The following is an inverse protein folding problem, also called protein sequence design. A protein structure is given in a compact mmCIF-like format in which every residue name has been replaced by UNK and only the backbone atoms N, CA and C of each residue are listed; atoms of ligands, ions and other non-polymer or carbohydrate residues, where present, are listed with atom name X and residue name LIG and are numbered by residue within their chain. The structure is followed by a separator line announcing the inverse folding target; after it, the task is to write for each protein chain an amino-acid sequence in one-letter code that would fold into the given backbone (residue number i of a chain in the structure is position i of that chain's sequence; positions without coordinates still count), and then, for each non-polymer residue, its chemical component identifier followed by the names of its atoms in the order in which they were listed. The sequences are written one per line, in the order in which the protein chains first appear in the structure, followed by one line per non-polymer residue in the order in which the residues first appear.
data_IF_495051310532
#
_entry.id   IF_495051310532
#
_cell.length_a   1.000
_cell.length_b   1.000
_cell.length_c   1.000
_cell.angle_alpha   90.00
_cell.angle_beta   90.00
_cell.angle_gamma   90.00
#
_symmetry.space_group_name_H-M   'P 1'
#
loop_
_entity.id
_entity.type
_entity.pdbx_description
1 polymer ?
#
# COMPACT_ATOMS: atom_id res chain seq x y z
N UNK A 1 -33.71 4.75 -42.64
CA UNK A 1 -33.42 3.83 -41.29
C UNK A 1 -31.69 4.58 -41.25
N UNK A 2 -31.50 5.40 -40.14
CA UNK A 2 -30.41 6.20 -40.02
C UNK A 2 -29.52 5.20 -39.12
N UNK A 3 -28.03 4.38 -39.48
CA UNK A 3 -27.65 3.66 -38.54
C UNK A 3 -26.96 4.39 -37.02
N UNK A 4 -27.04 3.71 -35.87
CA UNK A 4 -26.39 4.25 -35.09
C UNK A 4 -24.98 4.48 -35.11
N UNK A 5 -24.66 5.71 -34.60
CA UNK A 5 -23.44 6.16 -34.31
C UNK A 5 -22.61 5.59 -33.41
N UNK A 6 -21.24 5.09 -33.39
CA UNK A 6 -20.70 4.49 -32.05
C UNK A 6 -20.53 4.96 -31.98
N UNK A 7 -21.36 5.95 -30.64
CA UNK A 7 -20.53 6.54 -29.64
C UNK A 7 -19.32 6.30 -28.91
N UNK A 8 -17.88 6.65 -29.27
CA UNK A 8 -16.86 7.09 -28.21
C UNK A 8 -16.62 6.74 -27.04
N UNK A 9 -16.63 5.64 -26.65
CA UNK A 9 -15.77 5.43 -25.41
C UNK A 9 -14.13 5.28 -25.35
N UNK A 10 -13.54 6.35 -25.70
CA UNK A 10 -12.35 6.61 -25.11
C UNK A 10 -12.30 6.39 -24.24
N UNK A 11 -11.98 6.65 -22.94
CA UNK A 11 -9.95 6.18 -22.98
C UNK A 11 -10.15 4.76 -21.65
N UNK A 12 -10.07 3.61 -21.72
CA UNK A 12 -10.11 2.49 -21.15
C UNK A 12 -8.60 2.99 -20.24
N UNK A 13 -8.01 3.31 -19.53
CA UNK A 13 -6.98 3.37 -18.73
C UNK A 13 -6.24 1.84 -18.83
N UNK A 14 -4.96 1.76 -19.66
CA UNK A 14 -5.08 0.32 -19.91
C UNK A 14 -4.65 0.06 -17.90
N UNK A 15 -5.08 -1.36 -17.26
CA UNK A 15 -5.18 -1.79 -16.01
C UNK A 15 -3.57 -2.81 -15.74
N UNK A 16 -2.92 -2.74 -14.97
CA UNK A 16 -1.51 -2.99 -14.74
C UNK A 16 -1.39 -3.73 -13.50
N UNK A 17 -0.81 -4.23 -12.95
CA UNK A 17 -1.14 -5.13 -11.55
C UNK A 17 0.23 -4.54 -10.91
N UNK A 18 0.63 -3.89 -9.93
CA UNK A 18 1.18 -3.44 -9.19
C UNK A 18 1.89 -4.24 -7.89
N UNK A 19 2.96 -4.30 -7.25
CA UNK A 19 3.00 -4.81 -6.01
C UNK A 19 3.23 -3.36 -4.92
N UNK A 20 2.67 -3.34 -4.06
CA UNK A 20 2.37 -2.39 -2.82
C UNK A 20 3.27 -2.61 -1.77
N UNK A 21 4.60 -2.45 -1.24
CA UNK A 21 5.27 -3.23 -0.04
C UNK A 21 5.21 -1.93 0.90
N UNK A 22 4.80 -1.91 2.12
CA UNK A 22 5.09 -1.56 3.56
C UNK A 22 6.23 -1.83 3.88
N UNK A 23 7.31 -0.73 4.66
CA UNK A 23 7.78 -0.88 5.69
C UNK A 23 7.81 0.05 6.80
N UNK A 24 8.08 -0.07 7.85
CA UNK A 24 7.97 0.48 8.92
C UNK A 24 9.88 1.11 8.92
N UNK A 25 10.03 2.37 9.25
CA UNK A 25 11.56 2.53 10.02
C UNK A 25 11.26 2.32 11.55
N UNK A 26 12.45 1.51 11.73
CA UNK A 26 12.78 1.06 13.01
C UNK A 26 13.58 1.87 13.86
N UNK A 27 14.31 2.66 13.29
CA UNK A 27 15.08 3.88 13.46
C UNK A 27 14.87 4.96 14.28
N UNK A 28 13.55 5.09 13.96
CA UNK A 28 13.04 6.28 14.37
C UNK A 28 11.54 6.67 14.07
N UNK A 29 10.84 6.43 15.44
CA UNK A 29 9.07 6.66 15.28
C UNK A 29 8.50 7.20 14.36
N UNK A 30 9.07 8.76 14.42
CA UNK A 30 8.65 9.96 13.77
C UNK A 30 10.03 10.75 13.20
N UNK A 31 10.90 10.31 12.93
CA UNK A 31 11.97 11.09 12.17
C UNK A 31 11.68 10.74 10.64
N UNK A 32 13.03 11.55 10.23
CA UNK A 32 12.98 11.28 8.49
C UNK A 32 13.52 10.18 7.98
N UNK A 33 13.32 9.62 7.10
CA UNK A 33 14.27 8.34 6.62
C UNK A 33 15.90 9.10 5.98
N UNK A 34 16.45 7.96 6.49
CA UNK A 34 17.84 8.20 6.42
C UNK A 34 18.71 7.18 5.69
N UNK A 35 19.24 7.45 4.90
CA UNK A 35 20.01 6.00 4.18
C UNK A 35 20.88 5.25 5.39
N UNK A 36 20.56 4.09 5.25
CA UNK A 36 20.81 3.17 6.74
C UNK A 36 20.35 2.76 7.90
N UNK A 37 18.98 3.33 7.65
CA UNK A 37 17.88 3.04 8.62
C UNK A 37 17.73 1.33 8.25
N UNK A 38 16.85 1.05 9.34
CA UNK A 38 16.36 -0.51 9.42
C UNK A 38 14.89 -1.02 9.36
N UNK A 39 14.63 -0.68 8.57
CA UNK A 39 13.43 -1.26 7.45
C UNK A 39 12.69 -2.27 7.84
N UNK A 40 11.33 -2.33 8.86
CA UNK A 40 10.80 -3.54 8.60
C UNK A 40 9.82 -3.94 7.33
N UNK A 41 9.58 -4.76 6.57
CA UNK A 41 8.39 -5.32 6.08
C UNK A 41 7.09 -5.25 6.61
N UNK A 42 6.49 -4.98 6.84
CA UNK A 42 4.81 -4.93 7.41
C UNK A 42 3.81 -5.46 7.01
N UNK A 43 3.46 -5.34 5.41
CA UNK A 43 2.68 -5.88 4.28
C UNK A 43 3.36 -5.85 3.13
N UNK A 44 3.08 -6.62 2.01
CA UNK A 44 3.21 -6.45 0.67
C UNK A 44 1.60 -6.80 0.24
N UNK A 45 1.02 -6.32 -0.50
CA UNK A 45 -0.01 -6.33 -1.52
C UNK A 45 0.09 -6.10 -3.17
N UNK A 46 -0.92 -6.87 -3.92
CA UNK A 46 -0.68 -6.82 -5.58
C UNK A 46 -2.01 -6.13 -5.68
N UNK A 47 -2.29 -5.08 -6.13
CA UNK A 47 -3.53 -3.95 -6.47
C UNK A 47 -3.45 -4.28 -8.29
N UNK A 48 -4.78 -4.05 -8.82
CA UNK A 48 -4.60 -3.68 -9.94
C UNK A 48 -5.01 -2.03 -10.39
N UNK A 49 -4.10 -1.49 -11.29
CA UNK A 49 -4.34 0.03 -11.08
C UNK A 49 -3.97 0.38 -12.53
N UNK A 50 -4.54 1.68 -12.33
CA UNK A 50 -3.92 2.28 -14.08
C UNK A 50 -2.89 2.64 -14.01
N UNK A 51 -2.27 1.83 -15.71
CA UNK A 51 -0.57 1.89 -15.81
C UNK A 51 0.01 3.45 -16.15
N UNK A 52 -0.97 4.23 -16.52
CA UNK A 52 -0.46 5.83 -16.02
C UNK A 52 -0.58 6.54 -14.40
N UNK A 53 -0.85 5.67 -13.39
CA UNK A 53 -0.50 5.87 -11.78
C UNK A 53 1.03 6.05 -11.61
N UNK A 54 0.95 7.76 -10.84
CA UNK A 54 1.96 7.78 -10.20
C UNK A 54 2.53 6.97 -9.01
N UNK A 55 3.86 6.53 -9.41
CA UNK A 55 3.58 5.76 -7.56
C UNK A 55 3.64 6.70 -6.18
N UNK A 56 4.07 8.01 -6.46
CA UNK A 56 3.84 8.60 -5.04
C UNK A 56 1.96 8.95 -5.18
N UNK A 57 1.34 8.77 -6.22
CA UNK A 57 -0.48 8.51 -6.06
C UNK A 57 -0.53 6.90 -5.31
N UNK A 58 0.11 6.39 -5.24
CA UNK A 58 -0.16 5.14 -4.93
C UNK A 58 0.31 4.94 -3.36
N UNK A 59 1.28 5.35 -3.09
CA UNK A 59 1.37 6.01 -1.64
C UNK A 59 1.07 6.60 -0.81
N UNK A 60 0.00 7.52 -1.26
CA UNK A 60 -0.42 8.19 -0.78
C UNK A 60 -2.30 7.47 -0.38
N UNK A 61 -2.65 6.63 -1.30
CA UNK A 61 -3.26 5.61 -1.60
C UNK A 61 -3.26 4.42 0.05
N UNK A 62 -2.06 3.85 -0.21
CA UNK A 62 -1.23 3.60 0.92
C UNK A 62 -1.86 3.86 2.29
N UNK A 63 -1.20 5.19 2.66
CA UNK A 63 -0.61 6.14 3.86
C UNK A 63 -2.38 6.33 3.95
N UNK A 64 -3.51 7.00 3.49
CA UNK A 64 -4.92 7.07 3.55
C UNK A 64 -5.58 5.63 4.34
N UNK A 65 -5.41 4.53 3.51
CA UNK A 65 -6.05 3.36 4.15
C UNK A 65 -5.40 2.62 5.23
N UNK A 66 -4.37 2.85 5.61
CA UNK A 66 -3.36 2.18 6.53
C UNK A 66 -3.74 3.00 7.67
N UNK A 67 -3.81 4.09 7.52
CA UNK A 67 -4.12 5.09 8.52
C UNK A 67 -5.59 5.40 8.70
N UNK A 68 -6.31 5.29 8.01
CA UNK A 68 -7.88 5.41 8.11
C UNK A 68 -8.84 4.28 9.82
N UNK A 69 -9.69 4.81 9.54
CA UNK A 69 -10.62 4.02 10.86
C UNK A 69 -11.22 3.02 10.11
N UNK A 70 -11.23 2.14 10.72
CA UNK A 70 -11.97 0.60 9.62
C UNK A 70 -14.01 1.21 9.71
N UNK A 71 -14.23 1.81 10.66
CA UNK A 71 -15.99 2.38 10.57
C UNK A 71 -15.72 2.98 9.18
N UNK A 72 -14.76 4.13 8.79
CA UNK A 72 -14.86 4.84 7.85
C UNK A 72 -14.62 4.28 6.34
N UNK A 73 -13.55 3.40 6.24
CA UNK A 73 -13.22 2.39 5.33
C UNK A 73 -14.69 1.18 5.22
N UNK A 74 -15.54 1.24 6.46
CA UNK A 74 -16.74 0.27 6.09
C UNK A 74 -17.96 0.62 5.12
N UNK A 75 -18.18 1.94 5.67
CA UNK A 75 -19.47 3.26 4.64
C UNK A 75 -19.03 3.08 3.57
N UNK A 76 -17.23 2.85 3.18
CA UNK A 76 -16.92 2.97 1.40
C UNK A 76 -16.96 2.02 0.61
N UNK A 77 -17.11 0.40 1.65
CA UNK A 77 -17.16 -0.93 1.03
C UNK A 77 -17.49 -1.03 -0.60
N UNK A 78 -19.00 -0.76 -0.87
CA UNK A 78 -19.87 -0.48 -2.01
C UNK A 78 -18.47 0.97 -3.34
N UNK A 79 -17.51 0.84 -2.98
CA UNK A 79 -17.22 2.02 -3.78
C UNK A 79 -16.03 1.15 -5.09
N UNK A 80 -15.61 1.28 -5.89
CA UNK A 80 -14.69 1.01 -6.70
C UNK A 80 -13.32 0.36 -6.22
N UNK A 81 -12.80 -0.40 -5.87
CA UNK A 81 -11.65 -0.72 -4.78
C UNK A 81 -12.05 -0.54 -3.12
N UNK A 82 -13.08 -0.37 -2.60
CA UNK A 82 -13.62 0.14 -1.60
C UNK A 82 -13.20 -1.49 -0.65
N UNK A 83 -14.22 -2.45 -1.12
CA UNK A 83 -13.42 -3.70 -0.27
C UNK A 83 -12.30 -3.84 0.03
N UNK A 84 -11.68 -4.21 -1.17
CA UNK A 84 -9.90 -4.24 -1.36
C UNK A 84 -9.54 -3.50 -0.11
N UNK A 85 -9.89 -2.08 0.09
CA UNK A 85 -9.15 -1.00 1.08
C UNK A 85 -9.49 -1.72 2.40
N UNK A 86 -10.80 -2.03 2.43
CA UNK A 86 -11.53 -2.53 4.00
C UNK A 86 -10.59 -3.68 4.49
N UNK A 87 -10.37 -4.78 3.54
CA UNK A 87 -9.73 -5.84 3.52
C UNK A 87 -8.20 -6.13 4.21
N UNK A 88 -7.54 -5.05 3.42
CA UNK A 88 -5.84 -4.80 3.89
C UNK A 88 -5.64 -4.03 4.71
N UNK A 89 -6.32 -3.01 4.89
CA UNK A 89 -6.12 -2.25 6.35
C UNK A 89 -6.80 -3.04 7.44
N UNK A 90 -7.98 -3.82 6.95
CA UNK A 90 -8.28 -4.93 8.09
C UNK A 90 -7.38 -5.88 8.52
N UNK A 91 -6.92 -6.48 7.88
CA UNK A 91 -5.69 -7.72 7.81
C UNK A 91 -4.07 -6.28 8.82
N UNK A 92 -4.34 -5.43 8.34
CA UNK A 92 -3.30 -4.58 8.52
C UNK A 92 -3.50 -4.42 10.31
N UNK A 93 -4.50 -3.93 10.95
CA UNK A 93 -4.80 -3.55 12.09
C UNK A 93 -4.74 -5.10 12.89
N UNK A 94 -5.23 -6.17 12.40
CA UNK A 94 -5.35 -7.52 13.22
C UNK A 94 -3.80 -7.62 13.12
N UNK A 95 -2.93 -7.74 12.64
CA UNK A 95 -1.35 -7.47 12.66
C UNK A 95 -0.53 -6.52 13.54
N UNK A 96 -1.57 -5.99 14.00
CA UNK A 96 -1.43 -5.14 15.15
C UNK A 96 -0.14 -3.94 14.63
N UNK A 97 0.04 -3.67 13.55
CA UNK A 97 0.74 -3.13 12.66
C UNK A 97 0.49 -1.60 13.33
N UNK A 98 1.10 -0.56 13.14
CA UNK A 98 1.26 0.79 13.77
C UNK A 98 1.01 1.73 12.77
N UNK A 99 -0.01 3.02 13.09
CA UNK A 99 0.00 4.07 11.47
C UNK A 99 1.30 3.87 10.63
N UNK A 100 1.19 4.27 9.41
CA UNK A 100 2.40 5.07 8.81
C UNK A 100 2.49 6.18 8.92
N UNK A 101 3.59 6.53 9.48
CA UNK A 101 4.21 8.10 9.99
C UNK A 101 5.41 8.68 9.08
N UNK A 102 6.03 9.69 9.13
CA UNK A 102 7.58 10.31 8.69
C UNK A 102 8.38 8.85 9.07
N UNK A 103 9.35 8.78 7.96
CA UNK A 103 10.44 8.25 8.14
C UNK A 103 10.11 5.99 7.34
N UNK A 104 8.64 6.01 7.40
CA UNK A 104 8.14 4.83 6.67
C UNK A 104 8.54 5.05 5.05
N UNK A 105 8.28 3.81 4.72
CA UNK A 105 8.91 3.77 3.08
C UNK A 105 7.53 2.89 2.46
N UNK A 106 7.47 3.04 1.09
CA UNK A 106 6.36 2.76 0.17
C UNK A 106 7.42 2.02 -0.74
N UNK A 107 7.37 0.87 -1.13
CA UNK A 107 7.57 0.16 -2.31
C UNK A 107 6.70 -0.19 -3.35
N UNK A 108 6.81 0.42 -4.41
CA UNK A 108 6.09 0.32 -6.05
C UNK A 108 6.27 -0.34 -6.99
N UNK A 109 6.41 -1.52 -7.01
CA UNK A 109 6.91 -2.54 -7.87
C UNK A 109 6.43 -2.72 -9.10
N UNK A 110 6.09 -2.22 -10.26
CA UNK A 110 6.22 -2.81 -11.54
C UNK A 110 6.25 -3.12 -13.01
N UNK A 111 6.07 -4.09 -13.82
CA UNK A 111 6.80 -4.31 -15.25
C UNK A 111 8.51 -4.43 -14.91
N UNK A 112 9.16 -4.72 -13.36
CA UNK A 112 10.24 -5.26 -13.38
C UNK A 112 10.91 -4.36 -12.60
N UNK A 113 9.72 -2.99 -12.57
CA UNK A 113 10.78 -1.68 -11.96
C UNK A 113 9.81 -1.52 -10.26
N UNK A 114 11.15 -1.24 -9.16
CA UNK A 114 10.60 -0.57 -8.05
C UNK A 114 10.88 0.80 -7.83
N UNK A 115 9.71 1.57 -7.63
CA UNK A 115 10.37 2.70 -6.73
C UNK A 115 10.15 2.81 -5.74
N UNK A 116 10.97 3.41 -4.81
CA UNK A 116 11.06 3.08 -3.40
C UNK A 116 10.85 4.62 -2.88
N UNK A 117 9.75 5.20 -1.95
CA UNK A 117 9.45 6.50 -1.35
C UNK A 117 9.40 6.71 -0.43
N UNK A 118 9.85 7.44 0.72
CA UNK A 118 10.02 7.79 1.84
C UNK A 118 8.75 8.72 2.17
N UNK A 119 8.29 8.52 3.21
CA UNK A 119 7.05 9.34 3.69
C UNK A 119 7.70 10.42 4.59
N UNK A 120 7.40 11.70 3.94
CA UNK A 120 8.01 13.44 4.50
C UNK A 120 6.77 13.73 5.00
N UNK A 121 6.91 14.83 5.89
CA UNK A 121 5.88 15.80 6.44
C UNK A 121 5.12 16.46 5.02
N UNK A 122 5.65 16.50 4.13
CA UNK A 122 5.43 17.38 2.68
C UNK A 122 4.75 16.53 1.65
N UNK A 123 4.52 14.56 1.84
CA UNK A 123 4.14 14.26 0.45
C UNK A 123 5.56 12.91 0.91
N UNK A 124 5.91 12.70 -0.42
CA UNK A 124 7.10 11.24 -0.71
C UNK A 124 8.08 11.93 -1.28
N UNK A 125 9.46 11.57 -0.73
CA UNK A 125 10.83 11.50 -1.33
C UNK A 125 11.22 10.04 -2.50
N UNK A 126 11.35 10.31 -3.08
CA UNK A 126 11.65 8.97 -3.80
C UNK A 126 13.65 8.75 -3.14
N UNK A 127 13.90 7.91 -3.02
CA UNK A 127 15.01 7.36 -1.89
C UNK A 127 15.56 6.11 -3.00
N UNK A 128 16.70 5.54 -2.85
CA UNK A 128 17.53 4.77 -3.52
C UNK A 128 16.85 2.73 -2.75
N UNK A 129 16.93 1.98 -3.53
CA UNK A 129 16.30 1.01 -2.16
C UNK A 129 17.08 0.75 -0.72
N UNK A 130 16.61 0.31 0.19
CA UNK A 130 17.04 0.55 0.91
C UNK A 130 18.30 -0.71 1.55
N UNK A 131 19.65 -0.36 1.61
CA UNK A 131 20.23 -1.50 1.90
C UNK A 131 20.12 -2.74 3.08
N UNK A 132 19.22 -2.05 4.33
CA UNK A 132 18.92 -2.92 5.28
C UNK A 132 17.17 -3.41 5.23
N UNK A 133 17.16 -4.21 5.08
CA UNK A 133 15.52 -4.68 5.23
C UNK A 133 15.45 -6.15 6.10
N UNK A 134 14.48 -5.66 7.07
CA UNK A 134 14.25 -6.78 8.03
C UNK A 134 12.71 -7.26 8.15
N UNK A 135 11.91 -8.48 9.00
CA UNK A 135 10.94 -8.71 8.90
C UNK A 135 10.85 -9.89 7.55
N UNK A 136 9.36 -10.69 7.60
CA UNK A 136 9.53 -11.56 6.73
C UNK A 136 8.09 -11.03 6.21
N UNK A 137 8.10 -11.24 4.65
CA UNK A 137 6.73 -10.52 3.93
C UNK A 137 5.79 -11.83 4.84
N UNK A 138 4.03 -11.29 4.60
CA UNK A 138 3.31 -11.61 5.10
C UNK A 138 2.60 -12.86 4.53
N UNK A 139 2.70 -14.36 5.57
CA UNK A 139 3.34 -15.72 5.04
C UNK A 139 1.35 -15.83 5.30
N UNK A 140 1.27 -17.16 4.94
CA UNK A 140 -0.20 -17.44 5.48
C UNK A 140 0.30 -18.17 7.14
N UNK A 141 1.61 -18.44 7.38
CA UNK A 141 1.98 -18.79 8.28
C UNK A 141 1.61 -17.41 9.79
N UNK A 142 2.55 -16.46 9.32
CA UNK A 142 2.51 -15.25 10.02
C UNK A 142 0.64 -15.00 10.43
N UNK A 143 -0.37 -15.13 9.47
CA UNK A 143 -1.61 -14.53 9.31
C UNK A 143 -2.80 -15.85 10.08
N UNK A 144 -2.25 -17.16 9.82
CA UNK A 144 -3.05 -17.78 10.48
C UNK A 144 -2.68 -18.09 12.60
N UNK A 145 -1.23 -17.38 12.74
CA UNK A 145 -0.69 -17.30 14.03
C UNK A 145 -1.83 -16.64 14.62
N UNK A 146 -2.19 -15.24 13.79
CA UNK A 146 -2.67 -14.10 14.92
C UNK A 146 -4.08 -14.41 14.50
N UNK A 147 -4.75 -15.44 13.87
CA UNK A 147 -6.25 -15.59 13.30
C UNK A 147 -6.63 -16.73 14.62
N UNK A 148 -5.24 -17.31 15.03
CA UNK A 148 -5.62 -18.52 16.06
C UNK A 148 -5.33 -18.13 17.93
N UNK A 149 -4.81 -16.97 17.91
CA UNK A 149 -4.41 -16.62 19.09
C UNK A 149 -5.90 -15.76 19.52
N UNK A 150 -6.21 -15.73 18.87
CA UNK A 150 -7.93 -15.03 19.24
C UNK A 150 -9.38 -15.58 19.70
N UNK A 151 -9.15 -17.41 20.14
CA UNK A 151 -9.97 -17.83 20.81
C UNK A 151 -9.19 -18.74 21.53
N UNK A 152 -8.58 -18.00 22.47
CA UNK A 152 -7.69 -18.27 23.51
C UNK A 152 -7.94 -17.42 24.75
#
# INVERSE_FOLDING_TARGET
MRKPNPSVYRSGHAMTSHLIEIYHNLDGCLGHYDPGNVLSEVISHWRSLPAAIAPEEVADWAFKVFNADLDHLAISRAEPGGEEDFLIAGVYRMLRRRSLSNGDVVAVSRDGHTTWLACEPTGWRSISPPPKRVGEPLTSAVFFRHARCRDA
#
